data_IF_633527040472
#
_entry.id   IF_633527040472
#
_cell.length_a   1.000
_cell.length_b   1.000
_cell.length_c   1.000
_cell.angle_alpha   90.00
_cell.angle_beta   90.00
_cell.angle_gamma   90.00
#
_symmetry.space_group_name_H-M   'P 1'
#
loop_
_entity.id
_entity.type
_entity.pdbx_description
1 polymer ?
#
# COMPACT_ATOMS: atom_id res chain seq x y z
N UNK A 1 -6.03 -42.89 -7.84
CA UNK A 1 -5.08 -42.63 -6.98
C UNK A 1 -5.37 -41.36 -6.26
N UNK A 2 -5.15 -41.67 -5.01
CA UNK A 2 -6.21 -40.92 -3.62
C UNK A 2 -6.31 -39.47 -3.82
N UNK A 3 -6.88 -38.74 -3.55
CA UNK A 3 -7.47 -37.35 -3.25
C UNK A 3 -6.70 -36.61 -2.54
N UNK A 4 -6.15 -35.88 -2.99
CA UNK A 4 -5.37 -34.53 -2.13
C UNK A 4 -6.52 -34.08 -0.73
N UNK A 5 -6.38 -34.38 0.53
CA UNK A 5 -7.41 -34.01 1.59
C UNK A 5 -6.36 -32.67 1.85
N UNK A 6 -7.56 -31.69 1.38
CA UNK A 6 -7.42 -30.16 2.24
C UNK A 6 -7.13 -30.49 3.55
N UNK A 7 -6.06 -30.55 4.49
CA UNK A 7 -6.03 -30.15 5.62
C UNK A 7 -6.12 -29.49 6.10
N UNK A 8 -7.38 -28.64 6.95
CA UNK A 8 -7.43 -27.35 7.66
C UNK A 8 -6.65 -27.67 8.32
N UNK A 9 -5.40 -26.71 8.81
CA UNK A 9 -4.55 -26.89 10.22
C UNK A 9 -5.57 -26.10 10.99
N UNK A 10 -6.15 -26.45 11.85
CA UNK A 10 -6.45 -26.60 12.80
C UNK A 10 -5.82 -25.36 13.96
N UNK A 11 -6.24 -24.25 13.69
CA UNK A 11 -5.54 -22.96 14.52
C UNK A 11 -4.98 -23.64 16.19
N UNK A 12 -4.01 -23.97 16.14
CA UNK A 12 -3.63 -24.63 17.63
C UNK A 12 -3.44 -23.03 18.50
N UNK A 13 -4.10 -23.39 19.51
CA UNK A 13 -4.22 -22.80 20.73
C UNK A 13 -2.93 -23.25 21.68
N UNK A 14 -2.15 -21.86 22.02
CA UNK A 14 -0.76 -22.70 22.73
C UNK A 14 -1.41 -23.58 23.92
N UNK A 15 -0.92 -24.82 24.13
CA UNK A 15 -0.78 -25.63 25.02
C UNK A 15 -0.36 -24.71 26.29
N UNK A 16 -1.22 -24.51 26.88
CA UNK A 16 -0.23 -24.24 28.40
C UNK A 16 0.99 -24.96 29.08
N UNK A 17 0.90 -26.41 28.77
CA UNK A 17 1.57 -27.51 29.34
C UNK A 17 2.75 -26.88 28.17
N UNK A 18 3.44 -26.71 27.14
CA UNK A 18 4.68 -26.55 26.38
C UNK A 18 5.40 -25.37 26.81
N UNK A 19 6.43 -25.62 27.58
CA UNK A 19 7.77 -24.78 27.82
C UNK A 19 8.16 -23.95 26.23
N UNK A 20 8.25 -22.38 27.06
CA UNK A 20 8.75 -21.72 26.06
C UNK A 20 9.78 -21.89 25.42
N UNK A 21 10.64 -21.27 27.07
CA UNK A 21 12.01 -21.14 27.46
C UNK A 21 12.67 -21.63 28.15
N UNK A 22 13.09 -23.14 28.69
CA UNK A 22 13.80 -23.78 29.76
C UNK A 22 13.89 -22.98 31.18
N UNK A 23 13.42 -22.79 32.26
CA UNK A 23 13.92 -21.81 33.54
C UNK A 23 13.27 -20.97 33.50
N UNK A 24 12.32 -20.45 32.46
CA UNK A 24 11.26 -19.02 32.81
C UNK A 24 9.92 -19.65 32.56
N UNK A 25 8.83 -18.99 33.21
CA UNK A 25 7.76 -18.87 33.20
C UNK A 25 7.08 -18.64 31.73
N UNK A 26 6.34 -19.37 31.17
CA UNK A 26 5.63 -19.01 29.95
C UNK A 26 5.30 -17.58 29.56
N UNK A 27 4.77 -17.03 30.53
CA UNK A 27 4.32 -15.69 30.39
C UNK A 27 5.41 -14.32 29.56
N UNK A 28 6.43 -14.83 30.88
CA UNK A 28 7.53 -13.94 30.39
C UNK A 28 8.51 -14.74 29.21
N UNK A 29 8.59 -15.50 29.14
CA UNK A 29 9.03 -16.20 27.99
C UNK A 29 8.20 -15.63 26.83
N UNK A 30 7.02 -15.97 26.61
CA UNK A 30 6.12 -15.09 25.61
C UNK A 30 6.49 -13.53 25.08
N UNK A 31 6.65 -13.01 26.53
CA UNK A 31 6.62 -11.44 26.17
C UNK A 31 8.58 -11.52 25.33
N UNK A 32 9.29 -12.03 25.98
CA UNK A 32 10.72 -12.04 25.52
C UNK A 32 10.72 -12.29 23.66
N UNK A 33 10.11 -13.60 23.37
CA UNK A 33 9.66 -13.86 22.32
C UNK A 33 9.01 -13.00 21.68
N UNK A 34 8.44 -12.08 21.81
CA UNK A 34 7.61 -11.34 20.79
C UNK A 34 8.17 -9.82 20.56
N UNK A 35 9.25 -9.40 21.35
CA UNK A 35 9.91 -8.80 20.94
C UNK A 35 11.28 -8.89 20.50
N UNK A 36 11.32 -9.95 19.56
CA UNK A 36 12.39 -10.48 18.15
C UNK A 36 11.49 -9.76 17.08
N UNK A 37 12.00 -8.93 16.43
CA UNK A 37 12.10 -8.39 14.94
C UNK A 37 10.92 -9.75 13.84
N UNK A 38 10.56 -9.16 13.38
CA UNK A 38 9.75 -10.11 12.18
C UNK A 38 10.70 -10.45 11.31
N UNK A 39 11.37 -10.24 11.44
CA UNK A 39 12.56 -10.51 9.69
C UNK A 39 13.30 -11.81 10.21
N UNK A 40 13.40 -12.13 11.81
CA UNK A 40 14.30 -13.31 12.53
C UNK A 40 13.46 -14.32 12.86
N UNK A 41 11.82 -14.23 12.83
CA UNK A 41 11.06 -15.45 13.42
C UNK A 41 11.23 -16.58 12.31
N UNK A 42 11.42 -16.09 10.77
CA UNK A 42 11.14 -17.39 10.00
C UNK A 42 12.22 -18.13 10.59
N UNK A 43 13.89 -17.97 10.67
CA UNK A 43 14.76 -18.66 11.21
C UNK A 43 14.57 -19.32 12.33
N UNK A 44 13.86 -18.78 13.64
CA UNK A 44 12.94 -19.06 14.98
C UNK A 44 12.33 -20.21 14.99
N UNK A 45 11.23 -19.81 13.67
CA UNK A 45 10.53 -21.23 13.76
C UNK A 45 11.11 -22.48 13.63
N UNK A 46 11.75 -22.61 12.92
CA UNK A 46 12.51 -24.01 12.42
C UNK A 46 13.14 -24.97 13.71
N UNK A 47 13.47 -24.07 14.64
CA UNK A 47 14.33 -24.59 15.81
C UNK A 47 13.73 -25.63 16.72
N UNK A 48 12.52 -25.33 16.61
CA UNK A 48 11.80 -26.20 17.90
C UNK A 48 10.30 -25.77 17.43
N UNK A 49 8.93 -26.86 17.81
CA UNK A 49 8.04 -26.95 17.98
C UNK A 49 7.03 -25.98 18.85
N UNK A 50 8.03 -25.74 19.81
CA UNK A 50 7.06 -24.85 21.09
C UNK A 50 7.17 -23.12 20.38
N UNK A 51 8.61 -22.71 19.61
CA UNK A 51 8.71 -21.90 19.35
C UNK A 51 7.98 -21.71 17.98
N UNK A 52 7.53 -22.61 16.75
CA UNK A 52 7.46 -23.00 15.53
C UNK A 52 5.72 -22.48 15.78
N UNK A 53 5.25 -23.05 16.73
CA UNK A 53 3.45 -22.62 17.38
C UNK A 53 3.05 -21.20 18.09
N UNK A 54 4.27 -20.96 18.52
CA UNK A 54 4.41 -19.75 19.66
C UNK A 54 4.26 -18.46 18.23
N UNK A 55 5.02 -18.62 17.32
CA UNK A 55 5.33 -17.28 16.35
C UNK A 55 4.07 -18.18 15.25
N UNK A 56 3.50 -18.76 15.25
CA UNK A 56 2.03 -19.35 14.49
C UNK A 56 1.12 -18.65 14.66
N UNK A 57 0.87 -17.91 16.40
CA UNK A 57 -0.10 -17.92 16.95
C UNK A 57 -0.68 -16.41 16.74
N UNK A 58 -1.68 -16.14 17.38
CA UNK A 58 -2.58 -14.91 17.89
C UNK A 58 -1.80 -14.20 18.57
N UNK A 59 -1.56 -14.68 19.68
CA UNK A 59 -0.94 -14.23 21.12
C UNK A 59 0.34 -13.49 20.45
N UNK A 60 0.97 -13.43 19.29
CA UNK A 60 2.51 -12.76 19.03
C UNK A 60 2.11 -11.69 18.98
N UNK A 61 0.84 -11.30 18.09
CA UNK A 61 0.30 -10.00 17.66
C UNK A 61 -0.49 -9.31 18.46
N UNK A 62 -0.82 -10.15 19.77
CA UNK A 62 -1.66 -9.72 20.82
C UNK A 62 -0.80 -8.84 21.83
N UNK A 63 0.64 -9.44 21.54
CA UNK A 63 1.18 -9.37 22.64
C UNK A 63 2.18 -8.14 22.59
N UNK A 64 2.57 -7.75 21.19
CA UNK A 64 3.05 -7.01 20.94
C UNK A 64 2.07 -5.19 20.90
N UNK A 65 1.02 -5.84 20.20
CA UNK A 65 0.30 -4.02 20.41
C UNK A 65 -0.34 -3.78 21.95
N UNK A 66 -0.08 -5.12 22.85
CA UNK A 66 -0.33 -4.43 24.04
C UNK A 66 1.25 -3.97 24.70
N UNK A 67 2.22 -4.16 24.43
CA UNK A 67 3.74 -3.79 24.79
C UNK A 67 4.11 -2.80 23.44
N UNK A 68 3.32 -2.24 23.11
CA UNK A 68 3.51 -1.47 21.79
C UNK A 68 5.08 -1.35 21.21
N UNK A 69 5.38 -2.95 20.92
CA UNK A 69 6.75 -3.53 20.62
C UNK A 69 6.19 -3.94 19.13
N UNK A 70 6.16 -2.90 18.45
CA UNK A 70 5.81 -3.54 16.68
C UNK A 70 6.91 -3.08 15.86
N UNK A 71 7.08 -3.96 15.08
CA UNK A 71 7.91 -3.63 14.16
C UNK A 71 6.74 -3.16 12.88
N UNK A 72 8.05 -1.95 12.62
CA UNK A 72 7.45 -0.81 11.41
C UNK A 72 8.01 -1.69 9.86
N UNK A 73 7.27 -2.75 8.84
CA UNK A 73 7.89 -3.43 8.03
C UNK A 73 7.34 -2.46 6.77
N UNK A 74 7.95 -2.47 5.47
CA UNK A 74 7.41 -2.13 4.17
C UNK A 74 6.97 -3.49 3.38
N UNK A 75 5.66 -3.57 2.91
CA UNK A 75 5.55 -4.33 1.66
C UNK A 75 5.98 -3.87 0.59
N UNK A 76 7.28 -4.76 -0.44
CA UNK A 76 7.20 -3.83 -1.77
C UNK A 76 7.03 -5.06 -2.82
N UNK A 77 5.68 -4.57 -3.83
CA UNK A 77 5.37 -5.40 -4.70
C UNK A 77 6.06 -4.66 -6.29
N UNK A 78 7.47 -5.75 -6.65
CA UNK A 78 8.09 -4.80 -7.50
C UNK A 78 6.85 -4.61 -9.15
N UNK A 79 6.02 -5.85 -9.03
CA UNK A 79 5.36 -6.16 -10.42
C UNK A 79 4.21 -6.49 -10.08
N UNK A 80 3.73 -7.39 -10.85
CA UNK A 80 2.09 -8.37 -10.91
C UNK A 80 2.66 -9.67 -9.82
N UNK A 81 2.15 -9.25 -8.82
CA UNK A 81 2.33 -10.29 -7.98
C UNK A 81 2.14 -12.04 -7.36
N UNK A 82 0.91 -12.31 -9.28
CA UNK A 82 0.51 -13.38 -9.34
C UNK A 82 2.17 -14.13 -9.88
N UNK A 83 3.24 -13.87 -10.74
CA UNK A 83 4.42 -14.06 -11.31
C UNK A 83 5.69 -13.54 -10.49
N UNK A 84 5.77 -12.51 -9.56
CA UNK A 84 7.02 -12.24 -8.84
C UNK A 84 6.36 -11.73 -7.47
N UNK A 85 7.30 -12.73 -6.61
CA UNK A 85 7.72 -12.50 -5.08
C UNK A 85 7.20 -11.08 -4.80
N UNK A 86 5.84 -10.74 -3.96
CA UNK A 86 6.16 -9.69 -3.03
C UNK A 86 7.43 -9.39 -2.09
N UNK A 87 8.01 -8.44 -1.77
CA UNK A 87 9.07 -8.84 -0.45
C UNK A 87 8.58 -7.88 1.08
N UNK A 88 8.79 -8.13 2.23
CA UNK A 88 8.96 -7.44 3.45
C UNK A 88 10.15 -7.13 3.65
N UNK A 89 10.23 -5.42 3.57
CA UNK A 89 11.07 -4.73 4.09
C UNK A 89 11.75 -4.29 5.29
N UNK A 90 12.58 -4.65 6.28
CA UNK A 90 12.82 -4.24 7.74
C UNK A 90 13.93 -3.36 7.61
N UNK A 91 13.29 -1.97 7.85
CA UNK A 91 14.81 -0.94 8.11
C UNK A 91 15.35 -1.24 8.72
N UNK A 92 14.96 -0.99 9.99
CA UNK A 92 15.70 -1.00 11.29
C UNK A 92 17.07 -2.09 11.39
N UNK A 93 16.40 -3.51 10.69
CA UNK A 93 17.40 -4.79 10.23
C UNK A 93 18.39 -4.62 9.18
N UNK A 94 17.94 -4.16 8.52
CA UNK A 94 17.79 -3.93 6.59
C UNK A 94 17.59 -5.39 6.24
N UNK A 95 16.53 -6.10 6.67
CA UNK A 95 16.67 -8.12 6.46
C UNK A 95 15.28 -7.50 5.55
N UNK A 96 14.92 -8.73 4.49
CA UNK A 96 14.36 -8.74 3.50
C UNK A 96 13.18 -9.80 3.81
N UNK A 97 12.45 -10.63 3.95
CA UNK A 97 11.54 -11.86 3.61
C UNK A 97 10.83 -11.65 2.40
N UNK A 98 10.64 -12.55 1.50
CA UNK A 98 10.23 -12.93 0.46
C UNK A 98 8.65 -13.30 0.68
N UNK A 99 7.34 -12.56 0.43
CA UNK A 99 6.02 -13.23 0.65
C UNK A 99 5.87 -14.28 -0.66
N UNK A 100 4.92 -15.15 -0.24
CA UNK A 100 4.56 -16.18 -1.28
C UNK A 100 3.83 -15.13 -2.18
N UNK A 101 3.38 -15.39 -3.99
CA UNK A 101 3.38 -14.90 -4.77
C UNK A 101 1.45 -15.09 -4.79
N UNK A 102 0.70 -14.24 -5.54
CA UNK A 102 -0.86 -14.26 -5.49
C UNK A 102 -1.22 -15.72 -6.26
N UNK A 103 -2.08 -16.33 -5.74
CA UNK A 103 -2.92 -17.43 -6.69
C UNK A 103 -2.83 -16.65 -8.33
N UNK A 104 -2.36 -17.61 -9.18
CA UNK A 104 -2.28 -17.16 -10.57
C UNK A 104 -3.48 -17.71 -11.18
N UNK A 105 -4.17 -16.88 -11.95
CA UNK A 105 -4.70 -17.24 -12.73
C UNK A 105 -4.57 -16.96 -14.36
N UNK A 106 -4.05 -18.43 -14.92
CA UNK A 106 -3.51 -18.35 -16.20
C UNK A 106 -4.08 -17.43 -17.77
N UNK A 107 -5.30 -17.46 -17.28
CA UNK A 107 -6.22 -16.38 -18.80
C UNK A 107 -5.50 -15.03 -18.21
N UNK A 108 -4.92 -14.49 -17.27
CA UNK A 108 -5.19 -12.93 -16.92
C UNK A 108 -3.61 -12.35 -16.92
N UNK A 109 -3.05 -12.03 -17.18
CA UNK A 109 -1.69 -11.21 -17.26
C UNK A 109 -1.10 -9.85 -16.94
N UNK A 110 -0.42 -9.50 -16.22
CA UNK A 110 0.14 -8.13 -16.21
C UNK A 110 -0.87 -7.04 -14.91
N UNK A 111 -1.09 -7.79 -14.11
CA UNK A 111 -1.84 -7.15 -13.17
C UNK A 111 -1.30 -5.89 -12.34
N UNK A 112 -1.51 -4.39 -12.89
CA UNK A 112 -0.92 -3.25 -12.61
C UNK A 112 -2.13 -2.55 -11.86
N UNK A 113 -1.39 -1.29 -11.15
CA UNK A 113 -2.43 -0.35 -11.01
C UNK A 113 -3.79 -0.65 -9.33
N UNK A 114 -3.23 -1.85 -8.92
CA UNK A 114 -3.50 -2.37 -7.91
C UNK A 114 -3.29 -1.14 -6.65
N UNK A 115 -4.54 -1.51 -5.44
CA UNK A 115 -3.89 -0.79 -4.65
C UNK A 115 -3.48 -2.04 -3.24
N UNK A 116 -2.53 -1.87 -2.12
CA UNK A 116 -2.44 -2.43 -1.26
C UNK A 116 -2.54 -1.32 -0.05
N UNK A 117 -3.26 -2.08 1.00
CA UNK A 117 -3.57 -1.27 2.33
C UNK A 117 -3.01 -1.84 3.57
N UNK A 118 -3.11 -2.01 4.58
CA UNK A 118 -2.67 -2.65 6.09
C UNK A 118 -4.04 -2.12 6.62
N UNK A 119 -4.48 -3.10 7.01
CA UNK A 119 -5.63 -2.85 8.43
C UNK A 119 -5.43 -3.72 9.70
N UNK A 120 -5.51 -3.59 10.66
CA UNK A 120 -5.30 -4.44 11.67
C UNK A 120 -3.83 -5.21 11.43
N UNK A 121 -3.88 -6.95 11.46
CA UNK A 121 -2.60 -7.62 11.28
C UNK A 121 -2.03 -8.11 9.92
N UNK A 122 -3.06 -7.42 8.95
CA UNK A 122 -3.07 -8.13 7.25
C UNK A 122 -2.82 -6.86 6.82
N UNK A 123 -2.52 -7.52 5.59
CA UNK A 123 -1.93 -6.41 4.16
C UNK A 123 -3.26 -7.23 3.32
N UNK A 124 -3.71 -6.09 2.95
CA UNK A 124 -5.01 -6.18 1.86
C UNK A 124 -4.69 -5.83 0.47
N UNK A 125 -4.73 -6.65 -0.67
CA UNK A 125 -4.35 -6.55 -1.86
C UNK A 125 -5.63 -6.20 -2.72
N UNK A 126 -6.10 -5.07 -2.90
CA UNK A 126 -7.21 -5.03 -3.66
C UNK A 126 -7.58 -4.47 -5.52
N UNK A 127 -7.86 -4.95 -6.31
CA UNK A 127 -8.62 -4.56 -7.57
C UNK A 127 -7.21 -5.08 -8.48
N UNK A 128 -7.19 -3.52 -9.13
CA UNK A 128 -6.23 -3.63 -10.40
C UNK A 128 -6.79 -3.24 -11.77
N UNK A 129 -5.91 -3.39 -12.58
CA UNK A 129 -6.12 -3.93 -14.52
C UNK A 129 -5.73 -4.68 -14.79
N UNK A 130 -5.79 -5.98 -15.42
CA UNK A 130 -5.25 -6.47 -16.16
C UNK A 130 -5.65 -7.25 -17.50
N UNK A 131 -5.46 -7.97 -18.58
CA UNK A 131 -5.34 -8.48 -19.68
C UNK A 131 -5.67 -9.86 -19.08
N UNK A 132 -6.69 -9.98 -20.32
CA UNK A 132 -7.59 -11.25 -20.52
C UNK A 132 -6.83 -11.62 -21.99
N UNK A 133 -6.50 -13.08 -22.11
CA UNK A 133 -5.30 -13.27 -23.32
C UNK A 133 -6.49 -14.39 -24.18
N UNK A 134 -8.06 -14.19 -23.55
CA UNK A 134 -9.21 -14.45 -24.15
C UNK A 134 -9.49 -13.53 -24.57
N UNK A 135 -9.86 -12.72 -24.16
CA UNK A 135 -10.57 -11.49 -24.83
C UNK A 135 -10.31 -10.64 -26.49
N UNK A 136 -11.54 -10.60 -26.85
CA UNK A 136 -11.44 -9.46 -28.36
C UNK A 136 -11.91 -8.22 -27.69
N UNK A 137 -11.44 -7.09 -28.46
CA UNK A 137 -9.52 -7.14 -29.13
C UNK A 137 -8.58 -7.52 -27.74
N UNK A 138 -7.40 -8.21 -28.55
CA UNK A 138 -6.41 -8.30 -27.37
C UNK A 138 -5.78 -7.03 -26.92
N UNK A 139 -5.08 -6.92 -25.67
CA UNK A 139 -4.89 -5.76 -25.17
C UNK A 139 -5.60 -4.86 -24.58
N UNK A 140 -7.04 -5.19 -24.51
CA UNK A 140 -7.95 -4.30 -23.75
C UNK A 140 -7.56 -4.26 -22.43
N UNK A 141 -7.28 -3.65 -21.63
CA UNK A 141 -7.31 -3.36 -20.11
C UNK A 141 -8.73 -4.09 -19.34
N UNK A 142 -8.40 -4.69 -18.60
CA UNK A 142 -9.47 -5.27 -17.28
C UNK A 142 -9.73 -4.28 -16.27
N UNK A 143 -10.56 -3.78 -15.77
CA UNK A 143 -10.62 -3.14 -14.05
C UNK A 143 -11.03 -5.31 -13.57
N UNK A 144 -9.90 -4.52 -12.41
CA UNK A 144 -10.50 -6.45 -11.35
C UNK A 144 -11.02 -5.61 -10.06
N UNK A 145 -12.13 -6.49 -9.75
CA UNK A 145 -12.67 -6.74 -8.50
C UNK A 145 -12.38 -7.51 -7.35
N UNK A 146 -10.60 -8.44 -7.73
CA UNK A 146 -10.39 -9.01 -6.75
C UNK A 146 -9.91 -8.88 -5.64
N UNK A 147 -10.08 -9.69 -4.52
CA UNK A 147 -9.44 -8.99 -3.63
C UNK A 147 -9.22 -10.07 -2.28
N UNK A 148 -7.78 -9.46 -1.57
CA UNK A 148 -6.94 -10.47 -1.05
C UNK A 148 -6.31 -10.01 0.39
N UNK A 149 -6.16 -10.91 0.96
CA UNK A 149 -6.08 -10.93 2.38
C UNK A 149 -4.39 -11.67 3.00
N UNK A 150 -3.70 -10.85 3.15
CA UNK A 150 -2.39 -11.68 3.84
C UNK A 150 -2.13 -12.13 5.06
N UNK A 151 -2.32 -13.31 5.08
CA UNK A 151 -2.24 -13.82 6.65
C UNK A 151 -1.14 -14.13 7.23
N UNK A 152 -0.12 -13.18 8.18
CA UNK A 152 0.64 -13.78 8.61
C UNK A 152 1.37 -14.85 9.27
N UNK A 153 0.46 -14.91 10.33
CA UNK A 153 -0.21 -16.50 10.82
C UNK A 153 0.20 -17.70 9.82
N UNK A 154 -0.32 -18.17 8.85
CA UNK A 154 -0.35 -18.93 8.44
C UNK A 154 0.50 -18.87 6.74
N UNK A 155 0.98 -17.35 6.65
CA UNK A 155 1.99 -17.26 5.73
C UNK A 155 1.28 -17.39 4.26
N UNK A 156 0.14 -16.85 3.88
CA UNK A 156 -0.98 -17.65 2.66
C UNK A 156 -1.43 -15.80 2.68
N UNK A 157 -1.71 -15.86 1.08
CA UNK A 157 -2.82 -15.79 0.54
C UNK A 157 -4.05 -16.24 0.61
N UNK A 158 -5.18 -14.93 1.15
CA UNK A 158 -6.58 -15.63 1.28
C UNK A 158 -7.50 -14.68 0.52
N UNK A 159 -8.19 -15.41 -0.31
CA UNK A 159 -9.25 -14.54 -1.44
C UNK A 159 -10.19 -14.13 -0.32
N UNK A 160 -10.52 -12.89 -0.34
CA UNK A 160 -11.86 -12.58 0.55
C UNK A 160 -12.89 -12.17 -1.01
N UNK A 161 -13.96 -11.33 -0.33
CA UNK A 161 -14.98 -11.32 -1.78
C UNK A 161 -14.93 -10.06 -2.55
N UNK A 162 -15.32 -9.76 -3.62
CA UNK A 162 -15.09 -9.28 -4.18
C UNK A 162 -15.48 -7.83 -4.37
N UNK A 163 -15.13 -7.06 -4.89
CA UNK A 163 -15.53 -5.76 -5.11
C UNK A 163 -16.43 -5.69 -5.74
N UNK A 164 -17.80 -5.04 -5.49
CA UNK A 164 -19.16 -5.00 -6.86
C UNK A 164 -18.53 -4.45 -7.58
N UNK A 165 -17.86 -3.26 -7.82
CA UNK A 165 -17.46 -2.65 -9.02
C UNK A 165 -15.66 -2.79 -9.23
N UNK A 166 -15.52 -3.84 -10.04
CA UNK A 166 -13.65 -3.61 -10.33
C UNK A 166 -13.59 -2.54 -10.89
N UNK A 167 -11.91 -2.04 -10.35
CA UNK A 167 -11.15 -0.76 -10.11
C UNK A 167 -9.60 -1.48 -10.58
N UNK A 168 -9.69 -0.34 -10.79
CA UNK A 168 -7.66 0.02 -10.78
C UNK A 168 -7.66 1.70 -10.89
N UNK A 169 -6.26 1.85 -10.26
CA UNK A 169 -5.75 3.29 -10.60
C UNK A 169 -7.36 4.11 -8.86
N UNK A 170 -7.61 3.33 -7.94
CA UNK A 170 -8.36 4.08 -7.05
C UNK A 170 -7.77 4.72 -5.57
N UNK A 171 -8.56 5.82 -5.20
CA UNK A 171 -8.67 5.90 -3.64
C UNK A 171 -9.44 4.92 -3.08
N UNK A 172 -8.04 5.14 -1.72
CA UNK A 172 -8.49 3.78 -0.96
C UNK A 172 -8.04 3.77 0.45
N UNK A 173 -8.13 4.15 1.55
CA UNK A 173 -8.09 4.31 3.00
C UNK A 173 -8.92 2.80 4.00
N UNK A 174 -7.69 2.53 4.99
CA UNK A 174 -8.36 2.31 5.72
C UNK A 174 -8.91 2.66 6.69
N UNK A 175 -10.00 2.77 7.34
CA UNK A 175 -10.66 3.16 9.00
C UNK A 175 -10.18 2.44 10.02
N UNK A 176 -9.30 2.64 11.17
CA UNK A 176 -8.73 1.47 12.05
C UNK A 176 -9.47 1.88 12.91
N UNK A 177 -10.44 2.67 13.22
CA UNK A 177 -11.31 2.47 14.34
C UNK A 177 -12.23 1.64 14.06
N UNK A 178 -13.08 1.80 12.86
CA UNK A 178 -14.20 0.64 12.09
C UNK A 178 -13.61 -0.59 12.01
N UNK A 179 -12.33 -0.93 11.91
CA UNK A 179 -12.26 -2.19 11.35
C UNK A 179 -12.58 -2.04 9.75
N UNK A 180 -12.73 -0.72 8.56
CA UNK A 180 -12.84 -1.19 7.25
C UNK A 180 -12.20 -0.77 6.50
N UNK A 181 -12.72 -0.63 5.18
CA UNK A 181 -11.22 -0.36 4.10
C UNK A 181 -12.65 0.79 3.43
N UNK A 182 -12.08 1.42 2.33
CA UNK A 182 -13.34 2.36 1.50
C UNK A 182 -12.47 2.80 0.29
N UNK A 183 -13.19 2.35 -0.39
CA UNK A 183 -12.50 1.95 -1.71
C UNK A 183 -13.55 3.64 -3.15
N UNK A 184 -12.76 4.22 -3.51
CA UNK A 184 -13.86 5.11 -4.28
C UNK A 184 -12.94 5.42 -5.54
N UNK A 185 -13.80 5.57 -6.43
CA UNK A 185 -13.40 5.87 -8.21
C UNK A 185 -12.35 4.70 -8.99
N UNK A 186 -12.09 4.94 -9.97
CA UNK A 186 -10.70 4.21 -10.56
C UNK A 186 -11.29 3.44 -11.88
N UNK A 187 -10.99 2.64 -12.11
CA UNK A 187 -11.32 1.90 -13.61
C UNK A 187 -10.35 1.32 -14.51
N UNK A 188 -9.92 1.17 -15.84
CA UNK A 188 -8.57 0.58 -16.24
C UNK A 188 -8.63 1.63 -17.19
N UNK A 189 -6.98 1.66 -17.05
CA UNK A 189 -6.44 2.76 -18.20
C UNK A 189 -5.51 1.69 -19.61
N UNK A 190 -5.88 2.26 -20.57
CA UNK A 190 -4.88 1.98 -21.58
C UNK A 190 -3.91 2.76 -21.66
N UNK A 191 -2.38 2.51 -22.01
CA UNK A 191 -1.50 2.64 -21.73
C UNK A 191 -1.09 3.65 -23.54
N UNK A 192 -1.88 3.60 -24.54
CA UNK A 192 -1.87 4.43 -25.60
C UNK A 192 -3.26 4.73 -26.04
N UNK A 193 -4.33 4.51 -25.61
CA UNK A 193 -5.52 4.68 -25.52
C UNK A 193 -6.11 5.46 -24.61
N UNK A 194 -6.32 6.65 -24.32
CA UNK A 194 -6.89 7.15 -23.20
C UNK A 194 -8.59 6.47 -22.91
N UNK A 195 -9.10 7.02 -24.30
CA UNK A 195 -10.24 6.83 -24.21
C UNK A 195 -10.89 5.47 -24.09
N UNK A 196 -10.30 4.04 -24.39
CA UNK A 196 -9.95 2.73 -24.03
C UNK A 196 -10.38 2.46 -22.78
N UNK A 197 -10.08 2.93 -21.66
CA UNK A 197 -10.29 3.06 -20.11
C UNK A 197 -11.14 3.03 -19.77
N UNK A 198 -11.59 2.43 -18.67
CA UNK A 198 -12.77 2.50 -18.20
C UNK A 198 -12.88 3.62 -17.11
N UNK A 199 -13.77 4.67 -16.69
CA UNK A 199 -13.88 5.20 -15.05
C UNK A 199 -15.15 5.09 -14.54
N UNK A 200 -14.45 5.05 -13.58
CA UNK A 200 -15.94 4.89 -12.61
C UNK A 200 -16.23 5.96 -10.98
N UNK A 201 -17.39 5.86 -10.67
CA UNK A 201 -17.36 7.42 -9.62
C UNK A 201 -18.04 6.53 -8.23
N UNK A 202 -18.32 5.11 -8.61
CA UNK A 202 -18.69 4.12 -7.64
C UNK A 202 -17.77 4.45 -5.95
N UNK A 203 -18.30 4.11 -5.26
CA UNK A 203 -17.58 4.23 -3.48
C UNK A 203 -18.31 3.06 -3.02
N UNK A 204 -17.29 1.96 -2.32
CA UNK A 204 -17.61 0.74 -1.48
C UNK A 204 -16.85 1.00 -0.31
N UNK A 205 -17.33 0.54 0.41
CA UNK A 205 -16.94 -0.05 2.20
C UNK A 205 -16.66 -1.78 2.03
N UNK A 206 -15.80 -1.91 2.77
CA UNK A 206 -15.74 -3.12 2.82
C UNK A 206 -16.06 -3.85 4.50
N UNK A 207 -16.32 -4.08 5.12
CA UNK A 207 -16.80 -4.62 5.98
C UNK A 207 -16.03 -6.36 6.18
N UNK A 208 -14.71 -6.02 7.54
CA UNK A 208 -13.68 -7.23 7.54
C UNK A 208 -14.74 -8.08 8.29
N UNK A 209 -15.08 -8.07 9.17
CA UNK A 209 -16.40 -9.27 10.04
C UNK A 209 -17.23 -9.62 9.00
N UNK A 210 -18.05 -9.13 7.85
CA UNK A 210 -19.17 -9.05 7.11
C UNK A 210 -18.15 -10.26 5.80
N UNK A 211 -16.83 -9.66 5.36
CA UNK A 211 -16.49 -10.35 4.57
C UNK A 211 -16.95 -9.68 3.36
N UNK A 212 -17.85 -8.43 3.51
CA UNK A 212 -18.58 -7.95 2.23
C UNK A 212 -17.91 -6.75 2.00
N UNK A 213 -18.31 -6.74 0.57
CA UNK A 213 -18.59 -4.94 0.12
C UNK A 213 -19.94 -4.38 0.52
N UNK A 214 -20.04 -2.85 0.53
CA UNK A 214 -21.15 -2.72 0.43
C UNK A 214 -21.27 -1.22 -0.37
N UNK A 215 -22.47 -0.66 -0.67
CA UNK A 215 -22.07 0.58 -1.46
C UNK A 215 -22.24 1.45 -0.83
N UNK A 216 -21.53 2.38 -1.19
CA UNK A 216 -21.77 4.04 -0.88
C UNK A 216 -22.07 5.18 -1.69
N UNK A 217 -22.71 6.03 -1.23
CA UNK A 217 -22.99 7.38 -2.19
C UNK A 217 -21.77 7.26 -3.03
N UNK A 218 -21.94 7.69 -4.46
CA UNK A 218 -20.50 7.63 -5.38
C UNK A 218 -20.10 9.04 -5.52
N UNK A 219 -19.09 9.29 -5.92
CA UNK A 219 -18.11 10.64 -5.94
C UNK A 219 -19.09 11.54 -7.27
N UNK A 220 -18.88 12.50 -6.91
CA UNK A 220 -19.30 13.90 -7.57
C UNK A 220 -19.13 13.63 -9.17
N UNK A 221 -18.31 13.07 -9.60
CA UNK A 221 -17.92 13.10 -11.08
C UNK A 221 -16.44 11.73 -10.56
N UNK A 222 -16.34 11.32 -12.38
CA UNK A 222 -15.59 10.30 -12.34
C UNK A 222 -14.27 10.43 -11.72
N UNK A 223 -13.27 9.96 -11.23
CA UNK A 223 -12.09 9.85 -10.98
C UNK A 223 -11.50 8.77 -10.66
N UNK A 224 -10.32 8.62 -11.26
CA UNK A 224 -9.17 7.89 -11.50
C UNK A 224 -7.99 7.97 -11.30
N UNK A 225 -6.53 7.43 -10.85
CA UNK A 225 -5.01 7.82 -10.75
C UNK A 225 -5.63 8.63 -9.02
N UNK A 226 -6.20 8.61 -7.94
CA UNK A 226 -6.26 9.74 -7.08
C UNK A 226 -5.99 8.69 -5.75
N UNK A 227 -5.75 9.47 -4.76
CA UNK A 227 -5.02 9.42 -3.81
C UNK A 227 -6.42 9.01 -2.48
N UNK A 228 -6.64 8.28 -1.47
CA UNK A 228 -7.19 8.26 -0.63
C UNK A 228 -6.83 7.75 0.95
N UNK A 229 -7.66 9.30 1.97
CA UNK A 229 -7.22 8.82 3.43
C UNK A 229 -8.13 9.62 4.09
N UNK A 230 -8.00 8.71 5.64
CA UNK A 230 -9.43 9.27 6.27
C UNK A 230 -8.35 10.53 7.41
N UNK A 231 -9.30 11.33 7.24
CA UNK A 231 -8.98 12.02 9.09
C UNK A 231 -10.20 11.87 10.05
N UNK A 232 -9.09 10.80 11.17
CA UNK A 232 -9.94 10.17 11.80
C UNK A 232 -10.54 10.67 12.88
N UNK A 233 -9.92 12.00 13.28
CA UNK A 233 -10.57 12.84 13.82
C UNK A 233 -11.46 13.91 13.67
N UNK A 234 -11.75 14.31 12.52
CA UNK A 234 -13.05 14.76 11.53
C UNK A 234 -13.82 13.69 10.99
N UNK A 235 -13.34 12.32 11.04
CA UNK A 235 -14.38 11.41 10.28
C UNK A 235 -14.50 11.45 8.97
N UNK A 236 -13.56 12.03 8.21
CA UNK A 236 -13.85 12.45 6.88
C UNK A 236 -12.69 11.98 6.28
N UNK A 237 -13.74 11.03 5.24
CA UNK A 237 -13.19 10.16 4.25
C UNK A 237 -12.56 11.21 2.80
N UNK A 238 -11.28 11.95 2.31
CA UNK A 238 -10.62 12.62 1.70
C UNK A 238 -10.29 11.58 0.21
N UNK A 239 -10.65 12.30 -0.83
CA UNK A 239 -10.32 11.74 -2.41
C UNK A 239 -9.71 13.01 -2.86
N UNK A 240 -8.37 12.66 -2.89
CA UNK A 240 -7.64 13.70 -3.59
C UNK A 240 -7.00 13.33 -5.05
N UNK A 241 -7.26 14.72 -5.87
CA UNK A 241 -6.62 14.68 -7.42
C UNK A 241 -6.85 13.54 -8.08
N UNK A 242 -6.25 12.91 -9.10
CA UNK A 242 -6.81 11.95 -10.28
C UNK A 242 -6.96 13.00 -11.58
N UNK A 243 -7.59 11.91 -12.09
CA UNK A 243 -8.33 12.82 -13.52
C UNK A 243 -9.40 11.63 -13.92
N UNK A 244 -10.55 12.85 -14.64
CA UNK A 244 -11.69 12.63 -15.23
C UNK A 244 -11.82 12.02 -16.16
N UNK A 245 -12.90 12.51 -17.25
CA UNK A 245 -12.80 12.33 -18.23
C UNK A 245 -11.94 13.07 -19.47
N UNK A 246 -12.03 12.39 -20.61
CA UNK A 246 -10.99 12.68 -21.28
C UNK A 246 -11.69 13.83 -22.85
N UNK A 247 -11.00 14.86 -22.49
CA UNK A 247 -11.08 15.82 -23.32
C UNK A 247 -10.11 15.84 -24.85
N UNK A 248 -10.87 16.11 -25.51
CA UNK A 248 -10.59 16.07 -27.23
C UNK A 248 -9.49 17.42 -27.31
N UNK A 249 -8.26 17.32 -27.47
CA UNK A 249 -7.16 18.50 -27.40
C UNK A 249 -6.86 18.52 -29.00
N UNK A 250 -7.14 19.66 -29.91
CA UNK A 250 -7.17 20.07 -31.39
C UNK A 250 -7.55 19.76 -32.05
N UNK A 251 -8.74 18.70 -31.57
CA UNK A 251 -9.92 17.92 -32.70
C UNK A 251 -9.32 16.67 -32.83
N UNK A 252 -7.79 16.23 -32.19
CA UNK A 252 -7.31 15.13 -32.65
C UNK A 252 -7.10 14.35 -31.42
N UNK A 253 -6.20 14.79 -29.86
CA UNK A 253 -5.91 14.12 -29.00
C UNK A 253 -6.56 13.58 -28.06
N UNK A 254 -6.98 12.42 -27.53
CA UNK A 254 -7.43 12.68 -26.42
C UNK A 254 -6.91 12.70 -25.02
N UNK A 255 -7.46 13.78 -24.21
CA UNK A 255 -6.20 13.93 -23.43
C UNK A 255 -6.87 13.96 -22.29
N UNK A 256 -6.96 13.42 -20.80
CA UNK A 256 -6.93 12.96 -19.35
C UNK A 256 -6.87 14.31 -18.76
N UNK A 257 -8.18 14.87 -18.24
CA UNK A 257 -8.43 15.91 -17.10
C UNK A 257 -7.89 16.04 -15.97
N UNK A 258 -7.08 16.04 -15.99
CA UNK A 258 -6.51 16.01 -14.27
C UNK A 258 -6.76 17.03 -13.59
N UNK A 259 -7.56 16.95 -12.12
CA UNK A 259 -8.42 17.20 -11.20
C UNK A 259 -7.04 17.77 -9.74
N UNK A 260 -7.01 18.87 -9.86
CA UNK A 260 -6.44 19.46 -8.77
C UNK A 260 -7.05 19.79 -7.78
N UNK A 261 -8.28 19.50 -7.90
CA UNK A 261 -9.43 19.22 -5.84
C UNK A 261 -9.20 18.37 -5.21
N UNK A 262 -9.90 18.45 -4.36
CA UNK A 262 -9.98 17.39 -3.20
C UNK A 262 -11.66 17.22 -3.28
N UNK A 263 -12.16 16.06 -3.13
CA UNK A 263 -13.40 16.14 -2.71
C UNK A 263 -13.73 14.99 -0.98
N UNK A 264 -14.55 15.23 -0.11
CA UNK A 264 -14.32 14.93 1.09
C UNK A 264 -15.85 14.33 1.41
N UNK A 265 -16.22 13.46 1.98
CA UNK A 265 -17.12 12.74 2.47
C UNK A 265 -17.32 12.48 3.94
N UNK A 266 -18.23 12.85 4.79
CA UNK A 266 -18.22 12.90 5.97
C UNK A 266 -18.78 11.14 6.19
N UNK A 267 -18.06 10.84 7.09
CA UNK A 267 -18.21 9.81 7.53
C UNK A 267 -19.55 8.99 9.05
N UNK A 268 -19.27 10.08 9.73
CA UNK A 268 -19.91 10.21 10.98
C UNK A 268 -20.86 11.58 10.94
N UNK A 269 -22.01 11.07 11.44
CA UNK A 269 -22.96 12.59 11.70
C UNK A 269 -22.70 13.23 13.06
N UNK A 270 -23.29 14.22 13.48
CA UNK A 270 -23.29 15.30 14.72
C UNK A 270 -23.45 14.22 15.69
N UNK A 271 -24.64 13.17 15.75
CA UNK A 271 -24.56 12.76 17.05
C UNK A 271 -24.63 11.31 17.25
N UNK A 272 -23.18 10.97 16.64
CA UNK A 272 -22.13 9.98 17.07
C UNK A 272 -22.59 8.51 16.68
N UNK A 273 -24.03 8.32 16.55
CA UNK A 273 -24.37 7.16 15.71
C UNK A 273 -23.57 6.72 14.44
N UNK A 274 -23.15 5.20 14.17
CA UNK A 274 -22.64 5.47 12.73
C UNK A 274 -23.30 5.13 11.98
N UNK A 275 -22.90 5.61 10.45
CA UNK A 275 -24.21 5.83 9.09
C UNK A 275 -24.58 4.00 9.27
N UNK A 276 -25.64 3.80 9.63
CA UNK A 276 -25.99 2.16 9.29
C UNK A 276 -26.98 2.68 8.23
N UNK A 277 -26.11 2.94 6.70
CA UNK A 277 -26.39 2.89 5.39
C UNK A 277 -26.31 4.27 5.00
N UNK A 278 -25.34 4.00 3.83
CA UNK A 278 -24.99 5.57 2.81
C UNK A 278 -24.19 6.27 3.45
N UNK A 279 -22.38 6.64 3.00
CA UNK A 279 -21.53 7.44 3.45
C UNK A 279 -22.37 9.01 3.26
N UNK A 280 -21.74 9.86 3.94
CA UNK A 280 -22.74 10.99 3.83
C UNK A 280 -22.31 11.90 2.70
N UNK A 281 -22.96 13.05 2.53
CA UNK A 281 -23.02 14.18 1.03
C UNK A 281 -21.31 14.35 1.11
N UNK A 282 -21.11 13.91 -0.42
CA UNK A 282 -19.73 14.42 -0.72
C UNK A 282 -19.94 16.59 -0.66
N UNK A 283 -18.82 17.06 -0.11
CA UNK A 283 -18.39 18.21 -0.53
C UNK A 283 -17.18 18.06 -1.36
N UNK A 284 -16.93 19.65 -1.94
CA UNK A 284 -16.09 19.65 -3.27
C UNK A 284 -15.27 20.84 -2.02
N UNK A 285 -13.66 20.39 -1.93
CA UNK A 285 -12.82 21.43 -1.16
C UNK A 285 -12.48 22.63 -2.06
N UNK A 286 -12.30 22.47 -3.62
CA UNK A 286 -11.74 23.55 -4.54
C UNK A 286 -10.21 23.17 -4.80
N UNK A 287 -9.79 23.99 -5.45
CA UNK A 287 -8.33 23.78 -6.09
C UNK A 287 -7.73 24.05 -4.95
N UNK A 288 -6.63 23.16 -5.29
CA UNK A 288 -5.52 23.35 -4.06
C UNK A 288 -4.14 24.26 -4.25
N UNK A 289 -4.44 24.71 -5.55
CA UNK A 289 -3.05 25.73 -6.08
C UNK A 289 -3.95 26.76 -6.74
N UNK A 290 -3.19 28.02 -7.06
CA UNK A 290 -3.45 28.92 -8.09
C UNK A 290 -3.32 28.36 -9.62
N UNK A 291 -4.27 29.27 -10.20
CA UNK A 291 -3.98 29.33 -11.40
C UNK A 291 -2.85 29.75 -12.06
N UNK A 292 -2.32 28.23 -13.49
CA UNK A 292 -1.24 28.82 -14.00
C UNK A 292 -0.26 27.18 -13.31
N UNK A 293 -0.35 27.39 -11.70
CA UNK A 293 0.73 26.87 -10.95
C UNK A 293 1.25 25.23 -11.45
N UNK A 294 -0.51 24.36 -11.45
CA UNK A 294 0.10 22.88 -12.01
C UNK A 294 -0.88 22.11 -12.30
N UNK A 295 -1.05 21.33 -12.97
CA UNK A 295 -2.19 20.36 -13.63
C UNK A 295 -2.48 18.73 -12.40
N UNK A 296 -0.87 18.33 -12.11
CA UNK A 296 -0.67 16.86 -11.87
C UNK A 296 -0.07 16.28 -10.39
N UNK A 297 -0.98 15.83 -9.27
CA UNK A 297 -0.32 15.89 -8.44
C UNK A 297 1.02 15.05 -8.59
N UNK A 298 1.76 14.93 -7.37
CA UNK A 298 3.01 14.12 -7.44
C UNK A 298 2.04 12.31 -6.84
N UNK A 299 3.30 11.80 -5.80
CA UNK A 299 2.95 11.21 -5.36
C UNK A 299 2.69 11.72 -3.50
N UNK A 300 1.55 10.97 -3.08
CA UNK A 300 0.67 11.73 -1.86
C UNK A 300 1.05 10.77 -0.75
N UNK A 301 1.53 10.89 -0.06
CA UNK A 301 0.96 9.98 1.35
C UNK A 301 0.66 10.85 2.66
N UNK A 302 0.71 9.49 3.20
CA UNK A 302 -0.27 10.08 4.77
C UNK A 302 0.40 9.74 5.66
N UNK A 303 0.54 10.89 6.64
CA UNK A 303 1.08 10.48 8.05
C UNK A 303 0.38 11.11 9.21
N UNK A 304 0.03 9.44 9.52
CA UNK A 304 -0.60 9.20 11.13
C UNK A 304 -0.18 9.30 11.61
N UNK A 305 -0.40 10.41 12.82
CA UNK A 305 -0.01 10.59 14.14
C UNK A 305 -0.17 9.96 15.32
N UNK A 306 0.20 8.99 15.98
CA UNK A 306 -0.55 7.94 17.49
C UNK A 306 -1.22 8.44 18.10
N UNK A 307 -0.95 10.57 18.42
CA UNK A 307 -1.67 11.26 19.42
C UNK A 307 -2.38 12.27 18.31
N UNK A 308 -3.95 11.69 17.94
CA UNK A 308 -4.90 12.52 18.08
C UNK A 308 -4.23 14.43 16.92
N UNK A 309 -3.69 13.80 16.03
CA UNK A 309 -3.95 15.23 15.13
C UNK A 309 -4.60 14.76 13.84
N UNK A 310 -4.88 16.06 13.45
CA UNK A 310 -5.27 15.91 11.54
C UNK A 310 -4.14 14.89 11.05
N UNK A 311 -4.42 14.39 10.18
CA UNK A 311 -3.59 13.41 9.34
C UNK A 311 -2.63 14.84 8.40
N UNK A 312 -1.19 14.33 8.49
CA UNK A 312 0.03 15.36 7.96
C UNK A 312 -0.15 15.07 6.50
N UNK A 313 -0.40 15.30 5.10
CA UNK A 313 -0.73 15.10 3.47
C UNK A 313 1.01 15.88 3.09
N UNK A 314 1.63 15.10 2.62
CA UNK A 314 2.69 15.18 2.13
C UNK A 314 2.64 14.65 0.39
N UNK A 315 3.46 15.32 -0.41
CA UNK A 315 3.52 14.95 -1.67
C UNK A 315 4.81 15.06 -1.94
N UNK A 316 5.57 14.24 -2.68
CA UNK A 316 6.63 14.77 -3.44
C UNK A 316 6.49 14.40 -4.38
N UNK A 317 7.07 15.31 -5.19
CA UNK A 317 6.89 16.44 -6.76
C UNK A 317 8.35 16.29 -7.28
N UNK A 318 8.66 15.44 -7.92
CA UNK A 318 10.30 15.89 -8.59
C UNK A 318 11.05 15.20 -7.54
N UNK A 319 12.00 16.70 -6.82
CA UNK A 319 12.88 16.24 -5.67
C UNK A 319 12.48 17.13 -4.68
N UNK A 320 11.44 18.49 -4.88
CA UNK A 320 10.28 18.58 -3.81
C UNK A 320 9.44 18.18 -3.11
N UNK A 321 9.35 18.04 -1.40
CA UNK A 321 8.42 17.36 -0.72
C UNK A 321 7.75 18.88 -0.31
N UNK A 322 6.06 18.79 -1.03
CA UNK A 322 5.36 19.95 -0.03
C UNK A 322 4.10 19.04 0.69
N UNK A 323 4.26 20.08 1.97
CA UNK A 323 3.13 19.93 2.93
C UNK A 323 2.03 20.40 2.46
N UNK A 324 0.32 19.50 3.04
CA UNK A 324 -0.82 20.03 2.23
C UNK A 324 -1.21 20.65 3.74
N UNK A 325 -1.48 22.18 3.79
CA UNK A 325 -2.42 22.74 4.74
C UNK A 325 -3.63 22.52 4.29
N UNK A 326 -4.57 21.99 5.43
CA UNK A 326 -5.86 21.49 5.01
C UNK A 326 -6.96 22.94 5.68
N UNK A 327 -6.38 23.53 6.24
CA UNK A 327 -7.05 25.03 6.77
C UNK A 327 -6.90 25.90 5.44
N UNK A 328 -5.52 25.73 4.80
CA UNK A 328 -5.64 26.36 3.56
C UNK A 328 -6.29 26.32 2.33
N UNK A 329 -6.25 25.08 1.90
CA UNK A 329 -6.47 24.53 1.54
C UNK A 329 -5.53 24.51 0.03
N UNK A 330 -4.41 24.57 0.79
CA UNK A 330 -2.98 24.39 -0.07
C UNK A 330 -1.54 24.09 0.17
N UNK A 331 -1.08 23.99 -0.85
CA UNK A 331 0.34 23.12 -0.72
C UNK A 331 1.32 24.23 -0.36
N UNK A 332 2.73 24.07 0.72
CA UNK A 332 3.42 24.85 1.07
C UNK A 332 4.54 23.69 0.90
N UNK A 333 5.84 23.93 0.44
CA UNK A 333 7.22 23.70 0.39
C UNK A 333 7.72 23.54 1.51
N UNK A 334 8.07 22.54 2.52
CA UNK A 334 8.26 21.70 3.42
C UNK A 334 10.04 21.41 2.91
N UNK A 335 10.32 20.63 2.17
CA UNK A 335 12.00 20.46 1.92
C UNK A 335 12.24 20.33 0.64
N UNK A 336 13.41 19.74 0.18
CA UNK A 336 13.61 19.30 -1.01
C UNK A 336 14.82 18.11 -0.81
N UNK A 337 14.94 16.69 -1.49
CA UNK A 337 15.53 15.76 -1.45
C UNK A 337 16.88 16.06 -1.43
N UNK A 338 17.83 15.73 -0.80
CA UNK A 338 19.14 16.28 -0.73
C UNK A 338 20.25 15.44 -2.16
N UNK A 339 20.31 14.00 -2.06
CA UNK A 339 20.10 13.39 -3.46
C UNK A 339 19.27 13.59 -4.41
N UNK A 340 19.57 14.14 -5.29
CA UNK A 340 18.94 14.36 -6.33
C UNK A 340 19.34 12.87 -7.29
N UNK A 341 18.32 12.11 -7.94
CA UNK A 341 18.07 10.74 -9.04
C UNK A 341 18.68 11.35 -10.41
N UNK A 342 19.64 11.22 -10.50
CA UNK A 342 20.01 11.29 -12.27
C UNK A 342 18.74 11.25 -13.00
N UNK A 343 17.60 10.34 -13.41
CA UNK A 343 16.54 10.07 -13.48
C UNK A 343 15.24 10.05 -12.91
N UNK A 344 14.37 11.26 -13.35
CA UNK A 344 13.10 11.76 -12.60
C UNK A 344 12.57 11.10 -12.30
N UNK A 345 12.13 9.70 -12.65
CA UNK A 345 10.93 8.62 -12.98
C UNK A 345 10.79 7.59 -11.55
N UNK A 346 12.02 7.73 -10.83
CA UNK A 346 11.64 6.14 -10.20
C UNK A 346 12.00 6.86 -8.39
N UNK A 347 11.41 7.57 -8.09
CA UNK A 347 11.36 7.96 -6.59
C UNK A 347 10.09 7.21 -6.16
N UNK A 348 10.49 5.91 -5.39
CA UNK A 348 9.47 5.54 -4.49
C UNK A 348 9.41 6.70 -2.98
N UNK A 349 7.96 6.50 -2.68
CA UNK A 349 7.81 7.56 -1.87
C UNK A 349 6.94 6.74 -0.62
N UNK A 350 6.78 6.59 0.73
CA UNK A 350 6.45 6.25 2.06
C UNK A 350 6.08 6.66 2.82
N UNK A 351 5.50 6.46 3.75
CA UNK A 351 5.48 7.13 5.27
C UNK A 351 5.80 5.41 5.93
N UNK A 352 6.75 5.59 6.87
CA UNK A 352 6.77 4.70 7.59
C UNK A 352 8.09 4.98 9.11
N UNK A 353 6.97 4.62 10.07
CA UNK A 353 7.50 5.15 11.68
C UNK A 353 7.66 6.56 12.11
N UNK A 354 6.38 7.23 11.56
CA UNK A 354 6.41 8.77 11.42
C UNK A 354 7.41 9.23 10.57
N UNK A 355 7.62 9.12 9.72
CA UNK A 355 9.15 9.45 8.91
C UNK A 355 8.82 9.23 6.90
N UNK A 356 9.25 10.24 6.55
CA UNK A 356 9.21 10.12 5.10
C UNK A 356 10.91 9.58 4.44
N UNK A 357 9.89 8.69 3.78
CA UNK A 357 11.05 7.61 3.03
C UNK A 357 11.40 7.83 1.59
N UNK A 358 12.37 8.60 0.69
CA UNK A 358 12.27 8.63 -0.52
C UNK A 358 13.41 7.50 -0.69
N UNK A 359 12.95 6.70 -1.85
CA UNK A 359 13.28 5.28 -2.00
C UNK A 359 14.54 5.48 -3.73
N UNK A 360 15.06 5.72 -3.91
CA UNK A 360 15.78 5.36 -5.29
C UNK A 360 16.92 4.23 -5.34
N UNK A 361 16.65 3.66 -6.95
CA UNK A 361 17.62 2.63 -7.04
C UNK A 361 18.73 2.98 -7.55
N UNK A 362 19.83 2.67 -7.10
CA UNK A 362 21.27 3.10 -7.91
C UNK A 362 21.92 1.76 -8.27
N UNK A 363 22.15 2.12 -9.91
CA UNK A 363 21.97 1.49 -10.63
C UNK A 363 24.21 1.27 -10.37
N UNK A 364 24.59 0.33 -10.54
CA UNK A 364 25.72 0.27 -9.99
C UNK A 364 26.63 0.78 -11.34
N UNK A 365 26.78 1.53 -11.76
CA UNK A 365 27.55 2.33 -12.55
C UNK A 365 29.20 2.16 -12.35
N UNK A 366 30.15 1.33 -12.87
CA UNK A 366 31.43 0.95 -12.18
C UNK A 366 32.24 2.11 -12.78
N UNK A 367 32.77 3.07 -12.25
CA UNK A 367 33.63 4.27 -12.11
C UNK A 367 35.41 3.71 -12.63
N UNK A 368 35.09 2.42 -12.56
CA UNK A 368 36.38 1.68 -13.60
C UNK A 368 35.97 0.17 -13.95
N UNK A 369 36.03 -0.21 -14.66
CA UNK A 369 37.04 -1.60 -15.31
C UNK A 369 36.29 -0.93 -17.04
N UNK A 370 37.58 -0.61 -18.07
CA UNK A 370 37.15 -0.90 -19.53
C UNK A 370 37.16 -2.27 -19.55
N UNK A 371 36.75 -2.89 -20.49
CA UNK A 371 36.87 -4.56 -20.69
C UNK A 371 35.80 -5.55 -20.44
N UNK A 372 34.70 -5.91 -21.30
CA UNK A 372 34.50 -7.51 -21.63
C UNK A 372 34.25 -8.43 -20.15
N UNK A 373 33.36 -8.50 -19.82
CA UNK A 373 32.99 -9.58 -19.49
C UNK A 373 30.86 -9.54 -19.94
N UNK A 374 30.52 -10.76 -19.82
CA UNK A 374 28.94 -11.30 -19.50
C UNK A 374 28.44 -10.60 -18.44
N UNK A 375 27.55 -9.37 -18.21
CA UNK A 375 27.56 -9.14 -17.14
C UNK A 375 26.05 -10.01 -16.72
N UNK A 376 25.79 -10.52 -15.69
CA UNK A 376 24.51 -10.57 -15.12
C UNK A 376 24.80 -9.29 -14.04
N UNK A 377 23.63 -8.78 -14.54
CA UNK A 377 22.87 -7.26 -14.40
C UNK A 377 22.94 -7.16 -12.40
N UNK A 378 24.60 -6.98 -11.79
CA UNK A 378 24.12 -6.77 -10.39
C UNK A 378 23.11 -6.18 -10.14
N UNK A 379 21.61 -6.62 -9.08
CA UNK A 379 20.55 -6.12 -8.43
C UNK A 379 21.04 -4.85 -8.14
N UNK A 380 20.35 -3.48 -8.67
CA UNK A 380 20.68 -1.75 -8.23
C UNK A 380 21.20 -1.99 -6.59
N UNK A 381 21.43 -0.74 -5.71
CA UNK A 381 21.45 -0.92 -4.02
C UNK A 381 19.89 0.34 -3.95
N UNK A 382 19.56 -0.13 -2.96
CA UNK A 382 18.44 0.62 -2.89
C UNK A 382 18.88 1.93 -1.43
N UNK A 383 18.81 2.68 -2.31
CA UNK A 383 19.60 4.34 -1.80
C UNK A 383 18.24 4.93 -1.33
N UNK A 384 17.86 5.14 0.16
CA UNK A 384 16.76 5.29 1.35
C UNK A 384 17.12 6.65 2.00
N UNK A 385 16.64 8.00 1.35
CA UNK A 385 16.45 8.85 2.37
C UNK A 385 15.14 9.36 2.90
N UNK A 386 15.70 9.61 4.58
CA UNK A 386 14.80 9.85 4.96
C UNK A 386 14.72 10.94 6.04
N UNK A 387 13.57 11.73 6.04
CA UNK A 387 13.53 12.83 6.38
C UNK A 387 12.07 12.78 7.54
N UNK A 388 12.80 13.39 9.06
CA UNK A 388 11.92 13.53 10.04
C UNK A 388 11.11 15.05 10.05
N UNK A 389 9.53 14.96 9.88
CA UNK A 389 9.18 15.99 9.32
C UNK A 389 9.03 17.22 10.74
N UNK A 390 8.87 16.23 12.10
CA UNK A 390 9.13 17.24 13.17
C UNK A 390 10.02 17.67 13.70
N UNK A 391 11.19 17.04 13.41
CA UNK A 391 13.29 17.15 13.41
C UNK A 391 13.21 18.07 12.60
N UNK A 392 12.84 18.39 11.44
CA UNK A 392 13.53 18.89 10.09
C UNK A 392 15.14 18.64 9.61
N UNK A 393 15.36 17.04 10.33
CA UNK A 393 16.56 16.38 9.53
C UNK A 393 16.33 15.21 8.71
N UNK A 394 17.64 15.23 8.06
CA UNK A 394 17.92 13.97 6.97
C UNK A 394 18.62 13.35 7.56
N UNK A 395 18.27 11.61 7.01
CA UNK A 395 19.43 10.80 7.44
C UNK A 395 19.18 9.86 5.84
N UNK A 396 20.28 9.00 5.89
CA UNK A 396 20.23 8.13 4.65
C UNK A 396 20.54 6.61 5.20
N UNK A 397 19.94 5.71 4.81
CA UNK A 397 19.69 4.45 4.91
C UNK A 397 20.41 3.47 3.27
N UNK A 398 21.13 2.34 3.71
CA UNK A 398 21.51 1.80 2.26
C UNK A 398 21.31 0.14 2.78
N UNK A 399 20.41 -0.21 1.25
CA UNK A 399 20.32 -1.57 1.14
C UNK A 399 20.44 -2.63 0.17
N UNK A 400 20.67 -3.84 0.33
CA UNK A 400 20.92 -4.31 -0.91
C UNK A 400 19.63 -5.18 -1.21
N UNK A 401 19.21 -4.67 -2.04
CA UNK A 401 17.65 -5.46 -2.34
C UNK A 401 17.75 -6.59 -3.17
N UNK A 402 16.49 -7.87 -2.58
CA UNK A 402 16.53 -9.22 -3.46
C UNK A 402 16.61 -9.32 -4.78
N UNK A 403 15.97 -8.44 -5.50
CA UNK A 403 15.52 -8.04 -6.94
C UNK A 403 16.40 -8.60 -8.01
N UNK A 404 15.80 -9.65 -8.73
CA UNK A 404 16.63 -9.84 -10.00
C UNK A 404 16.46 -9.37 -11.20
N UNK A 405 15.96 -8.05 -10.83
CA UNK A 405 15.50 -6.88 -12.05
C UNK A 405 15.71 -5.45 -11.18
N UNK A 406 15.52 -4.70 -12.28
CA UNK A 406 15.93 -2.79 -11.45
C UNK A 406 14.08 -2.86 -11.15
N UNK A 407 14.30 -2.59 -9.54
CA UNK A 407 13.03 -2.34 -9.34
C UNK A 407 12.51 -0.59 -9.63
N UNK A 408 11.33 -0.61 -10.80
CA UNK A 408 10.80 0.69 -11.20
C UNK A 408 9.39 1.16 -10.11
N UNK A 409 9.64 2.50 -9.62
CA UNK A 409 8.60 2.68 -8.29
C UNK A 409 7.91 3.36 -9.19
N UNK A 410 7.38 3.65 -10.30
CA UNK A 410 6.19 4.26 -11.38
C UNK A 410 5.42 3.03 -11.66
N UNK A 411 5.46 1.70 -11.32
CA UNK A 411 4.66 0.43 -11.44
C UNK A 411 4.62 -0.05 -10.45
N UNK A 412 5.54 0.13 -9.21
CA UNK A 412 5.69 -0.96 -7.96
C UNK A 412 4.40 -0.34 -6.81
N UNK A 413 3.79 -1.01 -6.40
CA UNK A 413 3.04 -0.93 -4.73
C UNK A 413 3.94 -1.21 -3.82
N UNK A 414 3.48 0.00 -2.86
CA UNK A 414 3.66 -0.01 -1.00
C UNK A 414 3.32 0.17 -0.65
N UNK A 415 3.06 -0.66 0.58
CA UNK A 415 2.18 -1.04 2.03
C UNK A 415 3.34 -1.29 2.79
N UNK A 416 2.86 0.01 4.08
CA UNK A 416 3.76 0.50 5.10
C UNK A 416 2.45 -0.59 5.71
N UNK A 417 3.57 -1.85 7.08
CA UNK A 417 2.49 -2.85 8.46
C UNK A 417 3.31 -2.61 9.37
N UNK A 418 2.38 -2.37 10.23
CA UNK A 418 2.85 -2.30 11.81
C UNK A 418 2.52 -3.98 12.12
N UNK A 419 3.16 -4.37 12.43
CA UNK A 419 3.13 -5.82 13.21
C UNK A 419 3.97 -6.00 14.87
#
# INVERSE_FOLDING_TARGET
>A
MPPLSSSQQQLQAIDDTVTLIPGLLNDVASLILSFIPYSHQSRLKRTCKSWFVFFSSKTLFFNRRKFKSHSHLLCIFPEDPSISFPFLFDPAHLAWRPLPPLPCNPSTYSLCNFTSVSLGPHIYLLGGSHFDARSFPLDRPLPSGSAFRFNFITYSWERIAPMISPRGSFACAAVHGLNQIIVAGGGSRHSMFAAAGSRINSVERYEVVGNKWVEMDGLPRFRAGCVGFVAEESGEFWVMGGYGESRIVSGVFPVDEYYRDAVVMELKNNDGNDVDGGGGKWREVGDMWEEGQRARLGKIVVLEDDGCRSPEVFMLDQTDILRYDMALNRWQKETSVPRKASDEKSFGFVVLDGELHVMTLLNGLDWSETRRSRQHKKAGTLFIQIYHPRKKTWRSLVAKPPFHHPLDFSTAVMCTIRL
#
